data_IF_534559253343
#
_entry.id   IF_534559253343
#
_cell.length_a   1.000
_cell.length_b   1.000
_cell.length_c   1.000
_cell.angle_alpha   90.00
_cell.angle_beta   90.00
_cell.angle_gamma   90.00
#
_symmetry.space_group_name_H-M   'P 1'
#
loop_
_entity.id
_entity.type
_entity.pdbx_description
1 polymer ?
#
# COMPACT_ATOMS: atom_id res chain seq x y z
N UNK A 1 -29.57 -4.30 2.41
CA UNK A 1 -28.95 -4.24 0.54
C UNK A 1 -27.50 -3.17 1.07
N UNK A 2 -26.47 -3.29 0.36
CA UNK A 2 -25.62 -2.31 0.34
C UNK A 2 -25.26 -2.39 -1.38
N UNK A 3 -25.44 -1.30 -1.84
CA UNK A 3 -24.84 -0.56 -2.91
C UNK A 3 -23.70 0.10 -3.01
N UNK A 4 -22.88 -0.40 -3.83
CA UNK A 4 -21.35 0.10 -4.19
C UNK A 4 -21.58 0.63 -5.31
N UNK A 5 -20.90 1.84 -6.15
CA UNK A 5 -21.31 2.26 -7.39
C UNK A 5 -19.66 3.18 -8.03
N UNK A 6 -19.40 2.80 -8.71
CA UNK A 6 -18.46 3.34 -9.61
C UNK A 6 -18.21 4.25 -10.28
N UNK A 7 -19.25 4.85 -10.88
CA UNK A 7 -19.42 5.64 -11.65
C UNK A 7 -19.72 7.24 -11.23
N UNK A 8 -18.58 8.21 -11.50
CA UNK A 8 -18.29 9.31 -10.57
C UNK A 8 -18.68 10.14 -11.75
N UNK A 9 -19.05 10.64 -12.51
CA UNK A 9 -19.29 11.00 -13.65
C UNK A 9 -21.17 11.14 -14.08
N UNK A 10 -22.00 10.58 -13.30
CA UNK A 10 -23.56 11.27 -13.65
C UNK A 10 -24.21 11.19 -11.92
N UNK A 11 -24.66 12.34 -11.94
CA UNK A 11 -26.04 12.03 -11.12
C UNK A 11 -26.94 10.71 -10.66
N UNK A 12 -26.79 9.59 -10.90
CA UNK A 12 -27.21 8.46 -11.09
C UNK A 12 -27.73 7.73 -9.30
N UNK A 13 -27.17 8.88 -8.46
CA UNK A 13 -27.59 8.70 -7.13
C UNK A 13 -29.24 8.53 -7.52
N UNK A 14 -29.87 9.55 -8.24
CA UNK A 14 -30.87 10.07 -7.97
C UNK A 14 -32.80 8.63 -8.73
N UNK A 15 -31.86 7.84 -9.32
CA UNK A 15 -32.65 6.63 -9.81
C UNK A 15 -32.44 5.64 -9.19
N UNK A 16 -31.27 4.92 -9.01
CA UNK A 16 -31.27 3.61 -8.40
C UNK A 16 -31.54 3.99 -6.91
N UNK A 17 -30.82 4.80 -6.40
CA UNK A 17 -30.88 5.01 -4.63
C UNK A 17 -32.43 5.56 -4.19
N UNK A 18 -33.28 6.24 -5.11
CA UNK A 18 -34.90 6.56 -5.16
C UNK A 18 -35.60 5.29 -4.96
N UNK A 19 -35.29 4.18 -6.15
CA UNK A 19 -35.90 3.12 -5.92
C UNK A 19 -35.82 1.86 -4.83
N UNK A 20 -34.50 2.21 -4.87
CA UNK A 20 -34.13 1.22 -3.68
C UNK A 20 -34.57 1.76 -2.15
N UNK A 21 -34.20 3.27 -1.60
CA UNK A 21 -35.70 3.56 -0.89
C UNK A 21 -36.80 3.67 -0.77
N UNK A 22 -37.70 3.64 -2.01
CA UNK A 22 -39.01 3.56 -2.33
C UNK A 22 -39.70 2.46 -2.02
N UNK A 23 -41.00 2.74 -1.31
CA UNK A 23 -41.73 1.61 -1.25
C UNK A 23 -42.21 0.89 -2.33
N UNK A 24 -41.74 1.04 -3.23
CA UNK A 24 -41.50 -0.14 -4.51
C UNK A 24 -40.40 -1.07 -4.85
N UNK A 25 -39.40 -0.68 -3.73
CA UNK A 25 -38.19 -1.57 -3.89
C UNK A 25 -39.05 -3.23 -2.55
N UNK A 26 -38.51 -4.03 -3.63
CA UNK A 26 -38.58 -6.00 -2.82
C UNK A 26 -37.56 -5.62 -1.60
N UNK A 27 -37.03 -5.08 -1.61
CA UNK A 27 -35.52 -4.76 -0.84
C UNK A 27 -36.12 -4.76 0.56
N UNK A 28 -35.63 -5.01 2.18
CA UNK A 28 -35.78 -4.30 3.22
C UNK A 28 -35.02 -3.10 3.29
N UNK A 29 -35.69 -2.34 4.39
CA UNK A 29 -35.34 -1.01 4.57
C UNK A 29 -33.52 -0.83 4.74
N UNK A 30 -33.15 0.06 3.65
CA UNK A 30 -31.69 -0.06 3.67
C UNK A 30 -30.94 0.53 4.77
N UNK A 31 -30.19 -0.26 5.61
CA UNK A 31 -29.43 0.36 6.90
C UNK A 31 -27.74 0.88 6.23
N UNK A 32 -27.69 0.87 4.92
CA UNK A 32 -26.28 1.99 4.71
C UNK A 32 -25.97 1.71 3.57
N UNK A 33 -25.37 2.74 3.01
CA UNK A 33 -24.57 3.51 2.20
C UNK A 33 -23.07 3.19 2.32
N UNK A 34 -22.29 2.22 1.52
CA UNK A 34 -20.99 2.60 1.55
C UNK A 34 -20.29 2.79 0.51
N UNK A 35 -19.81 3.93 0.76
CA UNK A 35 -19.26 4.39 -0.99
C UNK A 35 -17.64 3.61 -0.95
N UNK A 36 -16.80 3.23 -1.97
CA UNK A 36 -15.89 3.06 -2.71
C UNK A 36 -15.72 3.62 -4.02
N UNK A 37 -14.50 4.97 -4.42
CA UNK A 37 -14.38 4.90 -5.30
C UNK A 37 -13.21 5.45 -4.75
N UNK A 38 -12.00 5.32 -3.68
CA UNK A 38 -11.50 6.01 -3.01
C UNK A 38 -9.75 6.41 -4.02
N UNK A 39 -9.91 4.89 -4.59
CA UNK A 39 -8.56 4.59 -5.55
C UNK A 39 -8.63 5.90 -7.01
N UNK A 40 -9.24 6.33 -7.52
CA UNK A 40 -8.82 7.27 -8.62
C UNK A 40 -9.20 8.50 -8.30
N UNK A 41 -9.95 9.16 -7.61
CA UNK A 41 -10.21 10.86 -7.58
C UNK A 41 -10.11 11.59 -6.44
N UNK A 42 -10.21 10.93 -5.14
CA UNK A 42 -9.51 12.09 -4.05
C UNK A 42 -11.01 12.72 -3.52
N UNK A 43 -11.68 12.24 -3.22
CA UNK A 43 -13.19 13.14 -2.42
C UNK A 43 -13.23 12.09 -0.95
N UNK A 44 -13.31 12.43 -0.13
CA UNK A 44 -13.60 12.02 1.50
C UNK A 44 -15.14 11.10 1.17
N UNK A 45 -15.39 10.28 2.24
CA UNK A 45 -15.90 9.46 2.98
C UNK A 45 -17.83 10.05 2.84
N UNK A 46 -18.45 9.29 2.72
CA UNK A 46 -19.70 9.18 2.61
C UNK A 46 -20.56 8.01 3.26
N UNK A 47 -21.64 8.38 4.14
CA UNK A 47 -22.58 7.43 4.77
C UNK A 47 -24.05 8.42 4.69
N UNK A 48 -24.95 7.42 4.44
CA UNK A 48 -25.97 7.79 3.70
C UNK A 48 -27.16 6.24 5.18
N UNK A 49 -27.49 7.36 5.86
CA UNK A 49 -28.23 6.09 6.43
C UNK A 49 -29.73 6.84 6.84
N UNK A 50 -30.46 6.33 6.17
CA UNK A 50 -32.05 6.00 6.96
C UNK A 50 -32.57 5.21 8.36
N UNK A 51 -32.23 5.69 9.10
CA UNK A 51 -33.02 5.46 10.31
C UNK A 51 -34.85 5.30 10.24
N UNK A 52 -35.65 4.61 10.57
CA UNK A 52 -37.09 4.65 11.08
C UNK A 52 -37.19 6.04 11.98
N UNK A 53 -36.11 6.71 12.39
CA UNK A 53 -36.64 8.06 13.28
C UNK A 53 -35.53 9.36 12.86
N UNK A 54 -35.03 8.71 11.55
CA UNK A 54 -33.91 10.14 10.92
C UNK A 54 -35.13 10.33 9.58
N UNK A 55 -35.36 11.51 9.69
CA UNK A 55 -36.42 11.85 8.24
C UNK A 55 -35.37 12.26 7.42
N UNK A 56 -34.13 12.54 7.51
CA UNK A 56 -33.44 13.29 6.80
C UNK A 56 -31.70 12.86 6.59
N UNK A 57 -31.04 12.58 5.38
CA UNK A 57 -29.66 11.99 5.00
C UNK A 57 -28.80 13.08 6.22
N UNK A 58 -28.05 12.21 7.17
CA UNK A 58 -27.17 13.33 7.22
C UNK A 58 -25.78 12.72 7.23
N UNK A 59 -24.96 13.73 6.76
CA UNK A 59 -23.46 13.71 6.90
C UNK A 59 -22.34 14.14 7.41
N UNK A 60 -21.61 13.67 8.03
CA UNK A 60 -20.72 13.77 9.08
C UNK A 60 -19.08 12.87 8.74
N UNK A 61 -18.42 13.49 9.62
CA UNK A 61 -17.09 12.70 9.71
C UNK A 61 -17.05 11.56 10.99
N UNK A 62 -16.67 10.21 10.84
CA UNK A 62 -17.05 9.51 12.24
C UNK A 62 -15.31 9.56 12.34
N UNK A 63 -14.96 10.55 13.54
CA UNK A 63 -14.01 10.02 14.06
C UNK A 63 -13.79 8.94 14.92
N UNK A 64 -13.92 7.96 15.36
CA UNK A 64 -14.10 6.69 16.02
C UNK A 64 -15.02 5.87 15.54
N UNK A 65 -14.62 4.59 15.80
CA UNK A 65 -15.67 3.42 14.85
C UNK A 65 -16.49 3.02 16.28
N UNK A 66 -16.32 3.37 17.55
CA UNK A 66 -17.15 2.98 18.43
C UNK A 66 -18.24 4.29 18.60
N UNK A 67 -18.39 5.37 17.78
CA UNK A 67 -19.05 6.22 17.68
C UNK A 67 -20.12 6.25 16.59
N UNK A 68 -20.09 5.02 15.59
CA UNK A 68 -20.53 4.22 14.55
C UNK A 68 -21.38 3.33 14.73
N UNK A 69 -22.57 3.26 14.90
CA UNK A 69 -23.17 2.27 15.16
C UNK A 69 -23.08 1.52 13.82
N UNK A 70 -23.31 1.97 12.58
CA UNK A 70 -23.56 1.45 10.85
C UNK A 70 -21.71 0.93 11.00
N UNK A 71 -20.60 1.29 11.48
CA UNK A 71 -19.25 0.58 11.27
C UNK A 71 -19.08 -0.24 12.46
N UNK A 72 -20.08 -0.21 13.61
CA UNK A 72 -19.46 -1.88 14.38
C UNK A 72 -20.57 -2.70 13.91
N UNK A 73 -22.01 -2.41 12.90
CA UNK A 73 -22.49 -3.08 12.53
C UNK A 73 -21.51 -3.93 11.10
N UNK A 74 -21.22 -3.30 10.43
CA UNK A 74 -20.22 -3.65 9.27
C UNK A 74 -18.90 -4.52 9.79
N UNK A 75 -18.69 -4.14 10.51
CA UNK A 75 -17.30 -4.70 11.75
C UNK A 75 -17.65 -6.28 12.01
N UNK A 76 -19.14 -6.34 12.59
CA UNK A 76 -19.60 -7.10 13.18
C UNK A 76 -19.74 -8.16 12.08
N UNK A 77 -20.49 -8.13 10.86
CA UNK A 77 -21.16 -8.41 9.58
C UNK A 77 -19.98 -9.27 9.02
N UNK A 78 -18.57 -8.49 8.39
CA UNK A 78 -17.45 -8.67 8.21
C UNK A 78 -16.33 -9.04 8.39
N UNK A 79 -15.78 -8.52 9.86
CA UNK A 79 -14.71 -8.95 10.39
C UNK A 79 -13.61 -7.37 9.83
N UNK A 80 -14.14 -6.67 9.10
CA UNK A 80 -13.34 -5.48 8.86
C UNK A 80 -13.65 -4.58 8.31
N UNK A 81 -12.54 -3.52 9.28
CA UNK A 81 -13.03 -1.95 9.21
C UNK A 81 -12.96 -1.43 7.68
N UNK A 82 -13.58 -0.32 7.70
CA UNK A 82 -13.23 0.71 6.55
C UNK A 82 -11.54 1.01 6.25
N UNK A 83 -11.23 0.53 4.97
CA UNK A 83 -9.75 1.19 4.47
C UNK A 83 -9.57 2.70 5.08
N UNK A 84 -8.11 2.83 5.22
CA UNK A 84 -7.60 4.22 6.03
C UNK A 84 -7.95 4.99 5.12
N UNK A 85 -8.12 6.60 5.29
CA UNK A 85 -8.41 7.29 4.15
C UNK A 85 -7.16 7.90 3.85
N UNK A 86 -7.24 8.38 2.20
CA UNK A 86 -6.79 8.52 1.23
C UNK A 86 -5.59 9.40 1.85
N UNK A 87 -5.85 10.27 3.20
CA UNK A 87 -4.96 11.63 3.86
C UNK A 87 -4.27 10.66 4.79
N UNK A 88 -4.78 9.36 5.38
CA UNK A 88 -3.92 9.06 7.01
C UNK A 88 -3.38 7.90 6.11
N UNK A 89 -3.53 7.70 4.70
CA UNK A 89 -2.29 6.88 3.80
C UNK A 89 -0.91 7.30 3.20
N UNK A 90 -1.38 8.65 2.21
CA UNK A 90 -0.26 9.18 2.39
C UNK A 90 0.57 10.06 3.54
N UNK A 91 -0.05 10.29 4.41
CA UNK A 91 0.42 10.31 5.81
C UNK A 91 1.55 9.58 6.13
N UNK A 92 1.20 8.21 5.93
CA UNK A 92 2.06 7.10 6.44
C UNK A 92 2.81 6.83 5.22
N UNK A 93 2.62 7.42 4.30
CA UNK A 93 3.41 6.66 3.25
C UNK A 93 4.53 8.10 2.85
N UNK A 94 4.46 8.86 3.34
CA UNK A 94 5.41 10.40 3.96
C UNK A 94 5.79 10.20 5.06
N UNK A 95 5.56 9.60 5.95
CA UNK A 95 5.73 9.57 7.55
C UNK A 95 8.16 9.19 6.87
N UNK A 96 8.73 9.99 7.82
CA UNK A 96 9.76 9.68 8.18
C UNK A 96 10.61 9.05 9.18
N UNK A 97 9.24 8.91 10.45
CA UNK A 97 9.84 8.62 11.39
C UNK A 97 10.16 6.74 11.32
N UNK A 98 11.14 6.64 11.70
CA UNK A 98 11.80 5.32 11.20
C UNK A 98 12.72 4.96 12.62
N UNK A 99 12.25 5.41 13.57
CA UNK A 99 12.62 5.07 15.14
C UNK A 99 13.83 4.48 15.09
N UNK A 100 14.79 5.04 14.62
CA UNK A 100 16.81 4.76 14.58
C UNK A 100 17.15 5.97 15.19
N UNK A 101 18.02 5.67 16.00
CA UNK A 101 18.95 7.09 16.46
C UNK A 101 19.88 7.58 15.66
N UNK A 102 19.50 9.25 15.76
CA UNK A 102 20.38 10.13 14.64
C UNK A 102 21.43 9.84 14.14
N UNK A 103 22.73 9.47 15.08
CA UNK A 103 24.08 9.77 14.89
C UNK A 103 24.08 7.90 14.01
N UNK A 104 23.28 7.04 14.25
CA UNK A 104 22.74 5.84 13.66
C UNK A 104 23.05 5.54 12.29
N UNK A 105 21.30 6.56 12.43
CA UNK A 105 20.72 6.79 10.83
C UNK A 105 21.83 7.61 9.67
N UNK A 106 22.34 8.73 10.19
CA UNK A 106 23.71 9.54 9.53
C UNK A 106 24.48 8.43 9.48
N UNK A 107 24.98 7.69 9.64
CA UNK A 107 26.54 6.37 9.57
C UNK A 107 25.66 5.49 8.18
N UNK A 108 24.38 4.99 8.77
CA UNK A 108 23.29 4.12 7.63
C UNK A 108 23.38 4.36 6.42
N UNK A 109 22.53 6.20 6.41
CA UNK A 109 23.02 6.45 5.09
C UNK A 109 24.01 7.03 4.15
N UNK A 110 25.10 7.28 5.12
CA UNK A 110 26.13 7.39 4.67
C UNK A 110 27.33 6.57 4.04
N UNK A 111 27.14 5.18 4.38
CA UNK A 111 26.93 3.66 4.29
C UNK A 111 26.46 3.38 2.68
N UNK A 112 25.04 3.64 2.99
CA UNK A 112 24.19 3.58 1.28
C UNK A 112 24.81 4.39 0.50
N UNK A 113 24.83 5.79 0.86
CA UNK A 113 25.45 6.60 -0.30
C UNK A 113 26.96 5.96 -0.74
N UNK A 114 28.00 5.35 0.01
CA UNK A 114 29.11 5.48 -0.53
C UNK A 114 28.92 3.85 -0.99
N UNK A 115 27.76 3.10 -1.16
CA UNK A 115 28.10 1.78 -1.23
C UNK A 115 27.91 1.45 -3.18
N UNK A 116 29.11 0.86 -3.62
CA UNK A 116 29.83 0.68 -4.58
C UNK A 116 29.47 -0.93 -5.18
N UNK A 117 28.61 -1.65 -5.92
CA UNK A 117 27.84 -2.82 -5.51
C UNK A 117 29.19 -4.04 -5.98
N UNK A 118 29.38 -4.55 -5.27
CA UNK A 118 30.86 -5.50 -5.55
C UNK A 118 30.50 -6.44 -6.56
N UNK A 119 31.70 -7.02 -7.52
CA UNK A 119 31.52 -7.40 -9.13
C UNK A 119 31.37 -8.74 -8.31
N UNK A 120 31.24 -9.98 -6.92
CA UNK A 120 31.57 -11.16 -6.62
C UNK A 120 30.20 -10.97 -5.92
N UNK A 121 29.70 -12.01 -6.32
CA UNK A 121 28.60 -12.72 -6.03
C UNK A 121 28.22 -13.31 -4.81
N UNK A 122 29.23 -13.21 -4.27
CA UNK A 122 29.52 -13.94 -2.49
C UNK A 122 29.32 -12.76 -2.09
N UNK A 123 29.75 -11.63 -2.14
CA UNK A 123 29.79 -10.06 -1.25
C UNK A 123 28.11 -9.38 -1.71
N UNK A 124 27.62 -9.63 -3.02
CA UNK A 124 26.39 -9.28 -2.99
C UNK A 124 25.47 -10.18 -2.10
N UNK A 125 25.07 -11.27 -2.12
CA UNK A 125 24.65 -12.39 -1.39
C UNK A 125 24.63 -11.84 0.17
N UNK A 126 25.85 -11.41 0.00
CA UNK A 126 25.84 -11.23 1.89
C UNK A 126 25.03 -9.98 2.05
N UNK A 127 25.08 -8.93 1.61
CA UNK A 127 24.07 -8.04 1.47
C UNK A 127 22.33 -8.07 1.66
N UNK A 128 21.94 -9.38 0.26
CA UNK A 128 20.96 -9.51 0.58
C UNK A 128 20.24 -10.85 1.89
N UNK A 129 21.25 -11.44 2.00
CA UNK A 129 21.08 -12.14 3.48
C UNK A 129 20.58 -11.57 4.65
N UNK A 130 21.80 -10.92 5.03
CA UNK A 130 21.54 -9.48 5.82
C UNK A 130 20.25 -8.74 5.75
N UNK A 131 19.81 -8.06 5.08
CA UNK A 131 18.28 -7.32 4.36
C UNK A 131 17.19 -8.51 4.56
N UNK A 132 17.27 -9.61 4.24
CA UNK A 132 15.78 -11.13 4.32
C UNK A 132 16.17 -11.14 5.44
N UNK A 133 16.85 -11.56 6.57
CA UNK A 133 16.98 -11.73 7.66
C UNK A 133 16.07 -10.79 8.72
N UNK A 134 16.38 -9.69 8.18
CA UNK A 134 15.08 -8.54 8.75
C UNK A 134 14.04 -8.52 8.65
N UNK A 135 13.46 -8.75 7.57
CA UNK A 135 12.15 -8.96 7.29
C UNK A 135 11.11 -9.38 8.39
N UNK A 136 11.49 -10.59 9.05
CA UNK A 136 11.06 -11.38 10.44
C UNK A 136 11.49 -10.74 11.58
N UNK A 137 12.99 -10.67 11.56
CA UNK A 137 13.27 -9.71 12.97
C UNK A 137 13.91 -8.65 12.44
N UNK A 138 13.48 -7.14 12.49
CA UNK A 138 13.75 -6.40 12.58
C UNK A 138 14.80 -5.67 13.07
N UNK A 139 16.46 -5.18 12.53
CA UNK A 139 17.05 -4.27 13.07
C UNK A 139 17.83 -3.43 12.12
N UNK A 140 18.55 -2.03 12.77
CA UNK A 140 19.17 -1.49 12.32
C UNK A 140 20.22 -1.54 10.99
N UNK A 141 20.96 -2.57 11.08
CA UNK A 141 21.70 -3.39 10.37
C UNK A 141 20.97 -3.95 9.19
N UNK A 142 19.59 -4.49 9.34
CA UNK A 142 18.95 -5.27 8.35
C UNK A 142 18.32 -3.79 7.63
N UNK A 143 18.13 -3.02 7.99
CA UNK A 143 17.52 -1.61 7.63
C UNK A 143 18.67 -1.16 6.57
N UNK A 144 20.05 -1.11 7.20
CA UNK A 144 21.05 -0.73 6.48
C UNK A 144 21.24 -1.48 4.43
N UNK A 145 21.73 -2.70 5.00
CA UNK A 145 21.51 -4.03 4.00
C UNK A 145 20.85 -3.40 2.95
N UNK A 146 19.71 -3.63 3.59
CA UNK A 146 18.30 -3.17 2.71
C UNK A 146 17.91 -1.94 1.97
N UNK A 147 18.55 -0.71 2.43
CA UNK A 147 18.88 0.59 1.53
C UNK A 147 20.34 -0.11 0.43
N UNK A 148 20.95 -0.75 0.97
CA UNK A 148 22.07 -0.99 -0.06
C UNK A 148 21.72 -2.05 -1.24
N UNK A 149 20.36 -3.06 -0.91
CA UNK A 149 19.71 -3.76 -1.95
C UNK A 149 19.44 -3.04 -3.07
N UNK A 150 18.46 -1.80 -2.49
CA UNK A 150 17.70 -0.62 -3.45
C UNK A 150 18.60 0.06 -3.92
N UNK A 151 20.19 -0.02 -3.99
CA UNK A 151 20.58 0.59 -4.82
C UNK A 151 20.82 0.20 -6.18
N UNK A 152 20.68 -1.33 -6.31
CA UNK A 152 21.01 -2.01 -7.57
C UNK A 152 19.56 -2.61 -8.34
N UNK A 153 19.07 -2.63 -9.36
CA UNK A 153 17.88 -4.01 -9.53
C UNK A 153 18.26 -5.49 -9.36
N UNK A 154 19.48 -5.71 -9.20
CA UNK A 154 19.63 -7.53 -8.95
C UNK A 154 19.16 -7.40 -7.59
N UNK A 155 19.98 -6.54 -6.96
CA UNK A 155 19.53 -6.90 -5.73
C UNK A 155 18.69 -6.59 -4.83
N UNK A 156 17.59 -5.41 -5.31
CA UNK A 156 16.51 -5.04 -4.91
C UNK A 156 15.36 -5.82 -5.54
N UNK A 157 15.76 -6.50 -6.89
CA UNK A 157 14.53 -8.00 -7.30
C UNK A 157 14.73 -9.02 -6.76
N UNK A 158 15.96 -9.37 -6.34
CA UNK A 158 16.06 -10.46 -5.11
C UNK A 158 15.32 -10.11 -3.75
N UNK A 159 15.70 -9.21 -3.00
CA UNK A 159 15.12 -8.69 -2.19
C UNK A 159 13.73 -8.99 -1.82
N UNK A 160 12.73 -8.07 -3.20
CA UNK A 160 11.67 -8.44 -3.17
C UNK A 160 10.74 -9.64 -3.33
N UNK A 161 11.58 -10.84 -3.44
CA UNK A 161 11.15 -12.17 -3.91
C UNK A 161 11.18 -12.71 -2.02
N UNK A 162 12.33 -12.24 -1.45
CA UNK A 162 12.21 -12.62 0.04
C UNK A 162 11.23 -12.05 0.78
N UNK A 163 10.84 -10.46 0.18
CA UNK A 163 9.60 -10.19 1.13
C UNK A 163 8.47 -10.54 0.45
N UNK A 164 8.29 -10.98 -0.52
CA UNK A 164 7.18 -11.78 -1.11
C UNK A 164 6.67 -13.28 -0.40
N UNK A 165 7.71 -13.83 -0.36
CA UNK A 165 7.46 -15.12 0.62
C UNK A 165 6.70 -14.88 1.89
N UNK A 166 6.88 -14.05 3.01
CA UNK A 166 5.96 -13.55 3.94
C UNK A 166 5.43 -11.88 3.86
N UNK A 167 4.81 -11.98 2.73
CA UNK A 167 3.67 -10.53 2.37
C UNK A 167 3.57 -9.45 3.44
N UNK A 168 3.19 -10.43 4.82
CA UNK A 168 2.79 -9.58 5.53
C UNK A 168 3.85 -8.90 6.72
N UNK A 169 5.01 -9.57 6.70
CA UNK A 169 6.00 -9.33 7.29
C UNK A 169 7.10 -8.39 6.61
N UNK A 170 6.89 -8.91 5.58
CA UNK A 170 7.78 -7.57 4.15
C UNK A 170 7.17 -7.11 4.01
N UNK A 171 6.18 -6.64 4.22
CA UNK A 171 5.11 -4.91 4.18
C UNK A 171 5.93 -3.88 5.70
N UNK A 172 5.62 -4.59 6.22
CA UNK A 172 5.89 -4.37 7.50
C UNK A 172 7.59 -3.52 7.24
N UNK A 173 8.69 -4.47 6.65
CA UNK A 173 10.20 -3.94 6.89
C UNK A 173 9.65 -3.22 5.34
N UNK A 174 9.34 -3.36 4.25
CA UNK A 174 9.55 -2.66 3.28
C UNK A 174 9.27 -0.77 4.02
N UNK A 175 8.02 -0.86 4.56
CA UNK A 175 7.53 0.42 5.48
C UNK A 175 8.85 0.95 6.18
N UNK A 176 9.63 0.54 7.24
CA UNK A 176 10.37 0.63 8.03
C UNK A 176 11.72 1.36 7.13
N UNK A 177 12.12 0.37 5.91
CA UNK A 177 12.92 0.83 4.75
C UNK A 177 12.56 2.20 4.46
N UNK A 178 11.54 2.31 3.59
CA UNK A 178 11.03 3.23 3.29
C UNK A 178 11.01 4.85 4.16
N UNK A 179 10.91 4.33 5.11
CA UNK A 179 10.88 5.74 6.69
C UNK A 179 12.30 5.85 6.66
N UNK A 180 13.40 5.17 6.36
CA UNK A 180 14.81 5.31 6.78
C UNK A 180 15.08 6.13 5.26
N UNK A 181 14.74 6.40 4.17
CA UNK A 181 15.07 6.85 3.13
C UNK A 181 14.94 8.15 3.49
N UNK A 182 16.20 8.99 2.82
CA UNK A 182 15.86 10.58 3.12
C UNK A 182 15.12 10.98 1.64
N UNK A 183 14.33 12.19 2.01
CA UNK A 183 13.33 12.74 0.98
C UNK A 183 14.38 13.03 0.00
N UNK A 184 15.03 13.54 0.00
CA UNK A 184 16.00 14.04 -0.84
C UNK A 184 16.54 12.75 -2.21
N UNK A 185 16.19 11.83 -2.06
CA UNK A 185 16.50 10.46 -2.51
C UNK A 185 15.17 10.16 -3.35
N UNK A 186 14.61 10.80 -4.18
CA UNK A 186 13.71 10.31 -4.70
C UNK A 186 13.23 8.83 -6.10
N UNK A 187 14.17 8.76 -6.31
CA UNK A 187 14.54 7.31 -7.16
C UNK A 187 14.26 6.11 -6.22
N UNK A 188 15.11 5.95 -5.38
CA UNK A 188 15.08 5.10 -4.10
C UNK A 188 13.57 5.69 -3.32
N UNK A 189 12.97 6.40 -3.12
CA UNK A 189 11.81 6.48 -2.13
C UNK A 189 10.31 6.20 -3.25
N UNK A 190 10.58 6.31 -4.27
CA UNK A 190 9.64 6.30 -5.43
C UNK A 190 9.71 4.33 -5.54
N UNK A 191 10.93 3.58 -5.32
CA UNK A 191 11.34 2.31 -5.40
C UNK A 191 10.39 1.28 -4.31
N UNK A 192 11.10 2.06 -3.28
CA UNK A 192 10.42 1.55 -1.89
C UNK A 192 8.85 1.16 -1.79
N UNK A 193 8.55 3.03 -2.24
CA UNK A 193 6.73 2.96 -2.23
C UNK A 193 5.93 1.88 -3.35
N UNK A 194 6.80 1.83 -3.98
CA UNK A 194 6.39 1.01 -5.16
C UNK A 194 5.91 -0.53 -4.70
N UNK A 195 7.36 -1.38 -4.16
CA UNK A 195 7.38 -1.82 -3.29
C UNK A 195 6.88 -2.18 -2.13
N UNK A 196 5.93 -0.82 -1.59
CA UNK A 196 4.93 -1.25 -0.45
C UNK A 196 3.82 -1.48 -1.46
N UNK A 197 3.18 -1.24 -2.74
CA UNK A 197 2.37 -1.00 -3.22
C UNK A 197 1.89 -2.38 -3.56
N UNK A 198 2.97 -3.17 -4.20
CA UNK A 198 3.21 -4.38 -4.30
C UNK A 198 2.90 -5.21 -3.05
N UNK A 199 3.63 -4.93 -2.13
CA UNK A 199 3.19 -5.85 -0.98
C UNK A 199 2.24 -5.94 -0.20
N UNK A 200 1.14 -4.56 -0.58
CA UNK A 200 -0.08 -4.19 -0.07
C UNK A 200 -0.81 -4.86 -1.21
N UNK A 201 -0.94 -5.04 -1.87
CA UNK A 201 -1.60 -5.96 -2.96
C UNK A 201 -1.31 -7.43 -2.50
N UNK A 202 -0.39 -7.97 -2.38
CA UNK A 202 -0.03 -9.08 -1.72
C UNK A 202 -0.48 -9.70 -0.44
N UNK A 203 -1.08 -8.68 0.42
CA UNK A 203 -1.73 -8.97 1.93
C UNK A 203 -3.19 -8.56 1.81
N UNK A 204 -3.61 -8.20 0.50
CA UNK A 204 -5.24 -7.74 0.73
C UNK A 204 -5.86 -6.46 1.03
N UNK A 205 -5.03 -5.62 0.84
CA UNK A 205 -5.09 -4.24 1.12
C UNK A 205 -5.11 -3.00 -0.40
N UNK A 206 -6.14 -3.14 -1.03
CA UNK A 206 -5.81 -2.64 -2.69
C UNK A 206 -6.30 -1.32 -2.12
N UNK A 207 -6.47 -0.19 -1.20
CA UNK A 207 -6.54 1.14 -0.60
C UNK A 207 -5.42 1.63 -0.82
N UNK A 208 -4.66 0.83 0.17
CA UNK A 208 -2.88 1.38 0.39
C UNK A 208 -1.97 0.93 -0.96
N UNK A 209 -2.47 -0.42 -1.44
CA UNK A 209 -1.86 -0.30 -2.61
C UNK A 209 -1.84 0.52 -4.52
N UNK A 210 -3.24 0.89 -4.31
CA UNK A 210 -3.32 2.22 -4.86
C UNK A 210 -2.99 3.37 -4.83
N UNK A 211 -3.27 3.97 -3.24
CA UNK A 211 -2.34 5.15 -3.43
C UNK A 211 -0.69 5.16 -3.35
N UNK A 212 -0.59 3.77 -2.70
CA UNK A 212 1.60 3.69 -3.00
C UNK A 212 1.61 3.90 -4.63
N UNK A 213 0.60 3.10 -5.29
CA UNK A 213 1.65 3.12 -6.81
C UNK A 213 1.44 4.41 -7.21
N UNK A 214 0.03 5.06 -7.06
CA UNK A 214 0.12 6.03 -7.70
C UNK A 214 1.54 7.69 -6.96
N UNK A 215 1.13 7.23 -5.94
CA UNK A 215 2.60 8.31 -4.99
C UNK A 215 3.59 7.87 -5.13
N UNK A 216 4.23 6.62 -5.95
CA UNK A 216 5.75 6.34 -6.11
C UNK A 216 5.95 6.75 -7.28
N UNK A 217 4.60 6.77 -8.32
CA UNK A 217 5.21 7.63 -9.76
C UNK A 217 4.81 9.41 -9.46
N UNK A 218 4.26 9.66 -8.71
CA UNK A 218 4.60 11.22 -8.47
C UNK A 218 5.99 11.57 -7.68
N UNK A 219 6.66 10.64 -6.95
CA UNK A 219 7.95 10.76 -5.82
C UNK A 219 9.66 10.74 -7.93
N UNK A 220 8.79 9.57 -8.34
CA UNK A 220 10.02 9.03 -8.81
C UNK A 220 8.83 8.92 -11.08
N UNK A 221 8.87 10.17 -11.27
CA UNK A 221 8.26 9.98 -12.85
C UNK A 221 8.57 9.13 -13.75
N UNK A 222 9.83 9.64 -13.71
CA UNK A 222 10.91 8.54 -14.74
C UNK A 222 11.58 7.16 -14.34
N UNK A 223 10.43 6.41 -13.48
CA UNK A 223 10.83 5.10 -12.81
C UNK A 223 9.80 4.41 -13.65
N UNK A 224 10.82 3.41 -14.40
CA UNK A 224 10.03 1.91 -14.87
C UNK A 224 9.11 1.20 -13.97
N UNK A 225 9.83 1.30 -12.62
CA UNK A 225 9.14 0.16 -11.79
C UNK A 225 7.94 0.79 -11.44
N UNK A 226 8.14 2.15 -10.66
CA UNK A 226 6.74 2.82 -10.54
C UNK A 226 5.63 2.89 -11.55
N UNK A 227 6.17 3.23 -12.26
CA UNK A 227 4.81 3.47 -13.61
C UNK A 227 4.12 1.85 -14.58
N UNK A 228 4.88 0.97 -14.18
CA UNK A 228 4.61 -0.59 -14.54
C UNK A 228 3.75 -1.03 -13.84
N UNK A 229 3.88 -0.87 -12.30
CA UNK A 229 2.83 -1.26 -10.99
C UNK A 229 1.79 -0.15 -11.22
N UNK A 230 1.55 1.08 -11.00
CA UNK A 230 0.79 1.93 -11.21
C UNK A 230 -0.17 1.03 -12.54
N UNK A 231 0.18 1.30 -13.73
CA UNK A 231 -0.39 0.77 -14.95
C UNK A 231 -1.05 -0.30 -14.56
N UNK A 232 -0.38 -1.30 -14.42
CA UNK A 232 -1.42 -2.53 -13.47
C UNK A 232 -2.64 -2.22 -12.83
N UNK A 233 -1.80 -1.71 -11.54
CA UNK A 233 -2.97 -1.56 -10.79
C UNK A 233 -4.60 -0.31 -10.67
N UNK A 234 -4.21 0.49 -12.11
CA UNK A 234 -5.14 1.43 -12.84
C UNK A 234 -6.22 0.26 -13.53
N UNK A 235 -5.61 -0.51 -14.20
CA UNK A 235 -6.52 -1.43 -14.60
C UNK A 235 -7.05 -2.76 -14.03
N UNK A 236 -7.07 -3.02 -12.48
CA UNK A 236 -7.26 -3.66 -12.18
C UNK A 236 -7.26 -5.20 -11.82
N UNK A 237 -5.59 -5.13 -12.77
CA UNK A 237 -4.50 -6.40 -12.73
C UNK A 237 -3.75 -6.58 -11.16
N UNK A 238 -4.16 -6.24 -10.03
CA UNK A 238 -3.10 -6.10 -9.25
C UNK A 238 -2.77 -7.28 -8.72
N UNK A 239 -3.89 -8.51 -8.89
CA UNK A 239 -3.06 -10.08 -8.60
C UNK A 239 -2.08 -10.62 -9.75
N UNK A 240 -2.12 -10.02 -11.13
CA UNK A 240 -1.63 -10.35 -11.81
C UNK A 240 -0.03 -9.76 -11.98
N UNK A 241 -0.31 -8.59 -11.17
CA UNK A 241 0.80 -7.74 -10.73
C UNK A 241 1.79 -8.58 -9.73
N UNK A 242 1.14 -8.78 -9.17
CA UNK A 242 2.03 -9.72 -7.64
C UNK A 242 2.54 -10.79 -7.91
N UNK A 243 2.28 -11.55 -9.08
CA UNK A 243 2.62 -12.83 -9.65
C UNK A 243 3.77 -12.59 -10.62
N UNK A 244 3.46 -11.89 -11.86
CA UNK A 244 4.47 -11.48 -12.43
C UNK A 244 6.16 -10.95 -11.83
N UNK A 245 5.42 -10.21 -10.89
CA UNK A 245 6.74 -9.11 -9.83
C UNK A 245 7.48 -10.58 -8.85
N UNK A 246 6.21 -11.16 -8.33
CA UNK A 246 7.39 -12.76 -7.96
C UNK A 246 7.90 -13.58 -8.77
N UNK A 247 7.73 -13.73 -9.75
CA UNK A 247 8.26 -14.96 -11.13
C UNK A 247 10.04 -14.12 -11.42
N UNK A 248 9.60 -12.94 -11.56
CA UNK A 248 10.52 -12.12 -11.97
C UNK A 248 11.58 -12.14 -11.17
N UNK A 249 11.42 -11.68 -9.69
CA UNK A 249 12.45 -11.22 -8.40
C UNK A 249 12.65 -12.96 -8.37
N UNK A 250 11.90 -14.09 -8.04
CA UNK A 250 12.46 -15.22 -7.45
C UNK A 250 13.72 -15.89 -8.68
N UNK A 251 13.54 -15.15 -10.09
CA UNK A 251 14.30 -15.36 -11.29
C UNK A 251 15.79 -14.60 -10.89
N UNK A 252 15.82 -14.08 -10.15
CA UNK A 252 16.78 -12.99 -10.16
C UNK A 252 17.19 -13.25 -8.68
N UNK A 253 16.79 -13.43 -7.52
CA UNK A 253 17.04 -14.33 -6.51
C UNK A 253 17.93 -15.91 -7.05
N UNK A 254 17.39 -16.62 -7.93
CA UNK A 254 18.26 -17.80 -8.51
C UNK A 254 19.58 -17.26 -8.74
N UNK A 255 19.71 -16.50 -10.02
CA UNK A 255 20.83 -16.13 -10.36
C UNK A 255 21.68 -15.44 -9.36
N UNK A 256 21.25 -14.33 -8.36
CA UNK A 256 22.01 -14.18 -7.51
C UNK A 256 22.86 -15.28 -6.62
N UNK A 257 22.54 -16.67 -6.62
CA UNK A 257 22.99 -17.73 -6.07
C UNK A 257 23.66 -18.62 -6.49
N UNK A 258 23.33 -18.60 -7.79
CA UNK A 258 24.05 -19.60 -8.95
C UNK A 258 24.86 -19.44 -9.96
N UNK A 259 24.93 -17.72 -10.10
CA UNK A 259 25.87 -17.52 -10.92
C UNK A 259 26.69 -15.90 -10.32
#
# INVERSE_FOLDING_TARGET
>A
AYMISDDIAQPVFDETATYLTSGASPLPPLLGVVQVPEIVTGAAWWSVYQHPLIDEPRHGVVGEVAASAALQQMLADTGALPEPSKDDIEARLNSTDHGIDAAEHADIIEDALAYIPPMFSDVLQREYEQAAAGITQPSTRAVRSALKCFTTPRLRDALLAALLDDPQAGLRFAEQVMRAVPTSWPGMRAQLTTTVAVLAHATGQPGLAGVAAHRATEIGPDENFPSLVAKLTDIGQGERMVELVREGAEKTRTILFTE
#
